data_IF_831762656951
#
_entry.id   IF_831762656951
#
_cell.length_a   1.000
_cell.length_b   1.000
_cell.length_c   1.000
_cell.angle_alpha   90.00
_cell.angle_beta   90.00
_cell.angle_gamma   90.00
#
_symmetry.space_group_name_H-M   'P 1'
#
loop_
_entity.id
_entity.type
_entity.pdbx_description
1 polymer ?
#
# COMPACT_ATOMS: atom_id res chain seq x y z
N UNK A 1 -40.58 -16.54 54.35
CA UNK A 1 -39.63 -17.16 54.26
C UNK A 1 -39.33 -17.46 52.41
N UNK A 2 -38.57 -16.48 51.94
CA UNK A 2 -38.22 -16.44 50.24
C UNK A 2 -37.50 -17.39 50.25
N UNK A 3 -37.47 -18.48 49.36
CA UNK A 3 -36.75 -19.91 48.87
C UNK A 3 -35.88 -18.80 47.59
N UNK A 4 -34.07 -18.90 48.08
CA UNK A 4 -33.22 -18.56 47.01
C UNK A 4 -33.18 -19.60 46.29
N UNK A 5 -33.46 -18.90 44.88
CA UNK A 5 -32.87 -19.65 43.59
C UNK A 5 -30.90 -20.48 43.51
N UNK A 6 -30.64 -21.09 43.50
CA UNK A 6 -29.66 -21.37 43.33
C UNK A 6 -28.38 -21.11 42.07
N UNK A 7 -27.68 -19.54 42.39
CA UNK A 7 -27.01 -18.81 41.35
C UNK A 7 -26.29 -20.40 40.66
N UNK A 8 -26.39 -20.57 39.16
CA UNK A 8 -26.14 -21.55 38.22
C UNK A 8 -24.17 -21.11 38.07
N UNK A 9 -23.74 -22.04 38.17
CA UNK A 9 -22.03 -21.64 38.13
C UNK A 9 -21.91 -21.81 36.49
N UNK A 10 -22.17 -20.41 35.86
CA UNK A 10 -21.60 -20.66 34.34
C UNK A 10 -20.19 -20.91 34.10
N UNK A 11 -19.77 -22.18 34.20
CA UNK A 11 -18.65 -23.24 33.64
C UNK A 11 -18.26 -22.62 32.69
N UNK A 12 -17.31 -21.44 32.45
CA UNK A 12 -16.69 -21.19 30.94
C UNK A 12 -16.43 -21.98 30.48
N UNK A 13 -17.18 -22.21 29.29
CA UNK A 13 -17.03 -23.11 28.12
C UNK A 13 -15.34 -22.54 27.79
N UNK A 14 -14.17 -23.53 27.59
CA UNK A 14 -12.86 -22.96 26.97
C UNK A 14 -13.34 -22.20 25.51
N UNK A 15 -12.89 -21.28 25.15
CA UNK A 15 -12.98 -20.62 24.11
C UNK A 15 -12.81 -21.76 22.62
N UNK A 16 -13.40 -22.10 22.15
CA UNK A 16 -13.65 -23.06 20.77
C UNK A 16 -13.21 -22.35 19.39
N UNK A 17 -13.20 -21.00 20.02
CA UNK A 17 -12.91 -19.89 18.72
C UNK A 17 -11.31 -19.91 18.65
N UNK A 18 -10.66 -19.95 20.04
CA UNK A 18 -9.43 -19.75 20.07
C UNK A 18 -8.32 -21.06 19.01
N UNK A 19 -9.14 -22.57 19.32
CA UNK A 19 -8.11 -23.62 18.00
C UNK A 19 -8.44 -23.39 16.94
N UNK A 20 -9.24 -22.72 16.62
CA UNK A 20 -9.57 -22.78 15.27
C UNK A 20 -8.33 -21.88 14.30
N UNK A 21 -7.79 -20.97 14.81
CA UNK A 21 -7.02 -19.81 13.98
C UNK A 21 -5.41 -20.54 14.34
N UNK A 22 -5.30 -21.57 15.13
CA UNK A 22 -3.98 -22.02 15.44
C UNK A 22 -3.25 -22.57 14.35
N UNK A 23 -3.52 -23.59 13.32
CA UNK A 23 -3.40 -23.91 11.90
C UNK A 23 -3.20 -22.52 11.08
N UNK A 24 -3.91 -21.49 11.16
CA UNK A 24 -3.43 -20.41 10.02
C UNK A 24 -2.09 -19.73 11.15
N UNK A 25 -2.00 -19.57 12.60
CA UNK A 25 -1.05 -18.40 12.46
C UNK A 25 0.08 -19.42 12.41
N UNK A 26 0.09 -20.67 12.81
CA UNK A 26 1.17 -21.37 12.53
C UNK A 26 1.83 -21.80 11.00
N UNK A 27 0.70 -21.57 10.17
CA UNK A 27 1.23 -21.22 8.32
C UNK A 27 1.63 -20.18 8.10
N UNK A 28 1.33 -19.00 9.32
CA UNK A 28 1.92 -17.51 8.58
C UNK A 28 3.55 -17.58 9.14
N UNK A 29 3.49 -18.74 10.40
CA UNK A 29 4.80 -18.80 11.03
C UNK A 29 5.94 -19.30 10.18
N UNK A 30 5.57 -20.24 9.77
CA UNK A 30 5.73 -21.02 8.68
C UNK A 30 6.58 -20.60 7.39
N UNK A 31 5.47 -19.56 7.17
CA UNK A 31 5.95 -19.16 5.68
C UNK A 31 7.14 -17.67 5.94
N UNK A 32 6.86 -17.04 7.04
CA UNK A 32 7.70 -16.11 7.66
C UNK A 32 9.20 -16.93 7.45
N UNK A 33 9.28 -18.20 8.17
CA UNK A 33 10.57 -18.76 8.14
C UNK A 33 11.25 -19.26 7.00
N UNK A 34 10.06 -19.60 5.93
CA UNK A 34 10.97 -19.89 4.94
C UNK A 34 11.25 -19.06 4.26
N UNK A 35 10.59 -17.90 4.13
CA UNK A 35 10.54 -16.56 3.38
C UNK A 35 12.11 -16.11 4.23
N UNK A 36 12.57 -15.82 5.56
CA UNK A 36 13.85 -16.02 5.94
C UNK A 36 14.84 -16.88 5.08
N UNK A 37 14.49 -17.62 5.41
CA UNK A 37 15.93 -18.76 4.95
C UNK A 37 15.65 -18.68 3.51
N UNK A 38 15.12 -18.65 2.71
CA UNK A 38 15.05 -18.15 0.79
C UNK A 38 16.18 -16.63 0.66
N UNK A 39 15.50 -16.12 1.93
CA UNK A 39 16.81 -14.88 1.57
C UNK A 39 18.21 -14.87 2.72
N UNK A 40 18.14 -15.92 3.64
CA UNK A 40 19.62 -16.40 3.35
C UNK A 40 20.18 -17.28 2.54
N UNK A 41 19.98 -18.03 2.01
CA UNK A 41 20.25 -18.45 0.90
C UNK A 41 20.74 -18.30 -0.38
N UNK A 42 19.52 -16.88 -0.52
CA UNK A 42 20.15 -15.57 -1.56
C UNK A 42 21.71 -14.66 -1.45
N UNK A 43 21.74 -14.51 -0.01
CA UNK A 43 22.48 -14.05 0.24
C UNK A 43 24.09 -15.03 0.85
N UNK A 44 23.79 -16.00 0.78
CA UNK A 44 24.97 -17.23 0.87
C UNK A 44 25.28 -17.24 -0.73
N UNK A 45 24.45 -17.54 -1.64
CA UNK A 45 25.16 -17.59 -3.22
C UNK A 45 25.62 -16.62 -3.52
N UNK A 46 25.21 -15.51 -3.46
CA UNK A 46 25.86 -14.46 -4.15
C UNK A 46 27.22 -13.88 -2.92
N UNK A 47 27.59 -14.61 -1.96
CA UNK A 47 28.93 -15.24 -1.32
C UNK A 47 29.97 -15.43 -1.64
N UNK A 48 28.93 -16.71 -2.28
CA UNK A 48 29.49 -18.12 -2.29
C UNK A 48 30.26 -18.24 -3.56
N UNK A 49 29.47 -17.91 -4.99
CA UNK A 49 29.53 -18.01 -6.27
C UNK A 49 30.17 -16.55 -6.94
N UNK A 50 29.84 -15.82 -5.73
CA UNK A 50 30.10 -14.25 -6.61
C UNK A 50 29.98 -13.79 -7.94
N UNK A 51 29.24 -14.63 -8.93
CA UNK A 51 29.07 -13.97 -10.14
C UNK A 51 26.87 -14.79 -10.16
N UNK A 52 26.36 -14.86 -9.36
CA UNK A 52 25.32 -15.41 -9.12
C UNK A 52 24.59 -13.57 -8.49
N UNK A 53 24.48 -13.06 -9.48
CA UNK A 53 23.30 -11.46 -9.47
C UNK A 53 22.23 -11.75 -8.97
N UNK A 54 21.57 -10.66 -7.93
CA UNK A 54 20.17 -10.78 -7.28
C UNK A 54 19.24 -11.22 -8.30
N UNK A 55 19.25 -10.95 -10.13
CA UNK A 55 18.54 -11.57 -10.85
C UNK A 55 18.43 -12.37 -11.65
N UNK A 56 20.14 -13.30 -11.41
CA UNK A 56 19.81 -14.53 -12.01
C UNK A 56 19.37 -15.10 -10.70
N UNK A 57 19.14 -15.26 -9.68
CA UNK A 57 18.69 -16.03 -8.70
C UNK A 57 17.21 -15.70 -8.23
N UNK A 58 16.56 -14.57 -8.58
CA UNK A 58 15.54 -14.30 -8.42
C UNK A 58 14.88 -14.91 -9.93
N UNK A 59 15.35 -14.87 -10.69
CA UNK A 59 14.79 -15.58 -12.20
C UNK A 59 14.68 -17.36 -12.09
N UNK A 60 15.53 -17.79 -11.13
CA UNK A 60 15.74 -19.33 -10.96
C UNK A 60 14.82 -19.62 -10.00
N UNK A 61 14.17 -18.86 -9.71
CA UNK A 61 13.19 -18.86 -8.14
C UNK A 61 11.92 -18.60 -8.49
N UNK A 62 11.36 -18.17 -10.14
CA UNK A 62 10.35 -17.28 -10.42
C UNK A 62 9.92 -16.21 -9.33
N UNK A 63 11.13 -15.46 -8.98
CA UNK A 63 10.69 -13.79 -8.18
C UNK A 63 11.16 -12.86 -8.73
N UNK A 64 10.71 -12.16 -8.66
CA UNK A 64 10.82 -10.87 -9.07
C UNK A 64 11.96 -10.09 -8.14
N UNK A 65 12.82 -9.72 -8.51
CA UNK A 65 14.17 -8.92 -8.14
C UNK A 65 13.97 -7.93 -6.81
N UNK A 66 12.83 -7.42 -7.26
CA UNK A 66 12.31 -6.15 -5.90
C UNK A 66 11.79 -6.86 -4.79
N UNK A 67 11.55 -8.41 -5.21
CA UNK A 67 11.00 -9.10 -3.92
C UNK A 67 12.32 -9.90 -3.08
N UNK A 68 13.28 -10.68 -3.99
CA UNK A 68 14.50 -11.26 -3.75
C UNK A 68 15.04 -9.72 -2.78
N UNK A 69 15.29 -8.70 -2.92
CA UNK A 69 16.22 -7.63 -2.79
C UNK A 69 15.24 -7.39 -0.61
N UNK A 70 14.06 -7.77 -0.79
CA UNK A 70 13.27 -7.21 0.02
C UNK A 70 13.63 -8.53 1.00
N UNK A 71 13.62 -9.71 0.69
CA UNK A 71 14.11 -11.29 1.31
C UNK A 71 15.62 -11.09 1.87
N UNK A 72 16.19 -10.39 1.20
CA UNK A 72 17.86 -10.51 1.48
C UNK A 72 17.64 -9.48 2.66
N UNK A 73 17.32 -8.47 2.21
CA UNK A 73 16.89 -7.40 3.59
C UNK A 73 16.41 -7.87 4.98
N UNK A 74 15.31 -8.49 4.81
CA UNK A 74 14.72 -9.76 5.92
C UNK A 74 16.02 -10.70 6.61
N UNK A 75 16.28 -11.37 5.84
CA UNK A 75 17.56 -12.53 6.34
C UNK A 75 18.62 -11.62 7.10
N UNK A 76 18.97 -10.75 6.49
CA UNK A 76 20.26 -9.36 7.10
C UNK A 76 19.44 -8.93 8.32
N UNK A 77 18.51 -8.70 8.42
CA UNK A 77 17.71 -7.75 9.76
C UNK A 77 17.35 -8.24 10.76
N UNK A 78 16.91 -9.76 10.64
CA UNK A 78 16.28 -10.97 11.46
C UNK A 78 17.59 -11.86 12.11
N UNK A 79 18.77 -11.87 11.30
CA UNK A 79 20.34 -12.87 11.31
C UNK A 79 20.09 -14.01 13.12
N UNK A 80 20.32 -15.14 12.47
CA UNK A 80 20.37 -16.12 13.59
C UNK A 80 21.96 -15.99 14.19
N UNK A 81 21.93 -14.90 15.31
CA UNK A 81 23.29 -14.71 15.49
C UNK A 81 23.76 -13.88 16.34
N UNK A 82 22.90 -12.57 16.04
CA UNK A 82 23.22 -11.24 16.89
C UNK A 82 23.13 -11.54 18.29
N UNK A 83 24.07 -11.38 19.33
CA UNK A 83 24.16 -11.71 20.45
C UNK A 83 23.45 -10.34 21.28
N UNK A 84 22.78 -9.70 20.73
CA UNK A 84 22.31 -7.93 21.32
C UNK A 84 20.55 -8.67 21.55
N UNK A 85 20.41 -9.96 21.07
CA UNK A 85 19.18 -10.45 21.93
C UNK A 85 19.53 -10.93 23.49
N UNK A 86 19.19 -9.84 24.81
CA UNK A 86 19.89 -10.53 25.70
C UNK A 86 19.36 -11.87 26.76
N UNK A 87 18.65 -13.09 26.32
CA UNK A 87 18.36 -14.10 26.12
C UNK A 87 18.20 -15.27 25.46
N UNK A 88 19.58 -15.20 24.18
CA UNK A 88 19.91 -16.30 23.70
C UNK A 88 18.69 -16.89 22.12
N UNK A 89 17.96 -15.77 21.71
CA UNK A 89 16.76 -15.98 21.14
C UNK A 89 16.95 -15.26 19.67
N UNK A 90 17.29 -16.01 18.45
CA UNK A 90 16.91 -14.89 17.44
C UNK A 90 16.03 -13.72 17.38
N UNK A 91 16.00 -12.99 16.82
CA UNK A 91 15.05 -11.93 16.52
C UNK A 91 13.40 -12.41 15.53
N UNK A 92 14.40 -13.36 14.60
CA UNK A 92 13.18 -14.51 13.65
C UNK A 92 12.36 -14.95 14.59
N UNK A 93 12.75 -15.30 15.99
CA UNK A 93 11.79 -16.09 17.24
C UNK A 93 11.16 -15.08 17.32
N UNK A 94 11.41 -14.46 17.77
CA UNK A 94 10.71 -13.01 18.69
C UNK A 94 9.37 -12.51 17.73
N UNK A 95 9.60 -12.42 16.49
CA UNK A 95 9.07 -11.98 15.46
C UNK A 95 7.85 -12.64 15.25
N UNK A 96 8.18 -14.32 15.20
CA UNK A 96 6.97 -15.41 14.93
C UNK A 96 6.24 -15.81 16.00
N UNK A 97 6.63 -15.57 17.30
CA UNK A 97 6.01 -15.77 18.56
C UNK A 97 5.34 -14.86 18.73
N UNK A 98 5.17 -13.56 18.37
CA UNK A 98 4.36 -12.42 18.08
C UNK A 98 2.98 -13.16 17.85
N UNK A 99 1.91 -12.36 18.78
CA UNK A 99 0.33 -13.01 18.12
C UNK A 99 -0.63 -11.51 18.93
N UNK A 100 -1.33 -10.96 17.66
CA UNK A 100 -2.22 -10.26 17.61
C UNK A 100 -3.02 -10.23 18.81
N UNK A 101 -3.28 -9.24 19.68
CA UNK A 101 -4.06 -9.52 20.75
C UNK A 101 -5.91 -9.77 20.78
N UNK A 102 -6.17 -9.58 19.55
CA UNK A 102 -7.87 -9.75 18.87
C UNK A 102 -7.74 -11.25 18.10
N UNK A 103 -7.10 -11.26 17.12
CA UNK A 103 -7.33 -12.25 15.94
C UNK A 103 -6.47 -13.61 16.73
N UNK A 104 -5.66 -13.18 17.19
CA UNK A 104 -4.84 -14.65 17.89
C UNK A 104 -3.90 -15.13 16.38
N UNK A 105 -3.54 -14.26 15.71
CA UNK A 105 -2.91 -14.77 14.57
C UNK A 105 -1.20 -13.86 14.87
N UNK A 106 -0.53 -14.42 14.07
CA UNK A 106 0.69 -14.00 14.18
C UNK A 106 1.06 -12.70 13.13
N UNK A 107 1.99 -11.83 13.32
CA UNK A 107 2.33 -11.10 12.51
C UNK A 107 2.70 -11.93 10.86
N UNK A 108 2.69 -11.10 9.74
CA UNK A 108 3.13 -11.56 8.51
C UNK A 108 3.57 -10.62 7.60
N UNK A 109 3.94 -11.30 6.53
CA UNK A 109 5.27 -10.61 5.38
C UNK A 109 4.74 -9.17 4.96
N UNK A 110 3.29 -8.61 5.00
CA UNK A 110 2.95 -6.96 4.85
C UNK A 110 3.15 -6.13 6.10
N UNK A 111 3.80 -7.00 7.68
CA UNK A 111 4.04 -6.07 8.47
C UNK A 111 5.85 -5.74 8.25
N UNK A 112 6.37 -7.33 7.87
CA UNK A 112 7.86 -7.47 8.00
C UNK A 112 8.56 -6.40 6.84
N UNK A 113 7.47 -6.11 5.65
CA UNK A 113 7.78 -5.13 4.75
C UNK A 113 8.40 -3.52 5.29
N UNK A 114 7.36 -3.51 6.34
CA UNK A 114 7.29 -1.84 6.94
C UNK A 114 8.04 -2.12 8.64
N UNK A 115 8.59 -3.12 9.10
CA UNK A 115 9.30 -3.31 9.96
C UNK A 115 10.67 -2.98 9.39
N UNK A 116 11.34 -3.80 8.32
CA UNK A 116 12.29 -3.22 7.25
C UNK A 116 12.53 -1.91 7.60
N UNK A 117 12.15 -1.22 7.18
CA UNK A 117 12.01 0.65 7.22
C UNK A 117 12.62 0.93 8.35
N UNK A 118 12.45 0.58 9.65
CA UNK A 118 13.12 0.31 11.38
C UNK A 118 14.26 -0.29 11.13
N UNK A 119 15.50 1.11 10.45
CA UNK A 119 16.90 0.60 10.97
C UNK A 119 17.34 0.40 12.11
N UNK A 120 17.53 0.24 13.38
CA UNK A 120 17.36 0.25 14.65
C UNK A 120 16.52 -1.57 15.02
N UNK A 121 17.41 -2.48 15.53
CA UNK A 121 16.34 -3.76 15.63
C UNK A 121 16.18 -3.61 16.53
N UNK A 122 16.14 -2.98 17.83
CA UNK A 122 15.30 -3.02 19.18
C UNK A 122 14.40 -2.42 18.47
N UNK A 123 14.18 -1.37 18.05
CA UNK A 123 13.13 -0.44 17.85
C UNK A 123 12.30 -0.90 16.32
N UNK A 124 12.19 -1.80 15.80
CA UNK A 124 12.06 -2.47 15.07
C UNK A 124 11.46 -3.66 15.71
N UNK A 125 11.64 -4.55 16.78
CA UNK A 125 11.18 -5.39 17.84
C UNK A 125 10.00 -4.48 18.43
N UNK A 126 10.17 -3.39 19.28
CA UNK A 126 9.76 -2.66 19.95
C UNK A 126 8.20 -2.46 18.94
N UNK A 127 8.55 -1.70 17.45
CA UNK A 127 7.40 -1.90 16.99
C UNK A 127 6.71 -2.88 16.44
N UNK A 128 7.37 -4.12 16.12
CA UNK A 128 6.46 -5.37 16.00
C UNK A 128 5.27 -5.80 17.52
N UNK A 129 5.91 -5.62 19.10
CA UNK A 129 5.06 -5.85 20.02
C UNK A 129 4.14 -4.96 19.59
N UNK A 130 4.22 -3.84 19.67
CA UNK A 130 3.31 -2.69 19.28
C UNK A 130 1.92 -2.86 18.61
N UNK A 131 2.40 -3.31 17.23
CA UNK A 131 1.18 -4.08 16.63
C UNK A 131 0.65 -4.86 16.78
N UNK A 132 1.72 -6.02 16.91
CA UNK A 132 0.69 -7.14 18.05
C UNK A 132 -0.24 -6.89 19.14
N UNK A 133 0.39 -6.16 19.95
CA UNK A 133 -0.58 -5.49 21.06
C UNK A 133 -1.95 -4.78 21.01
N UNK A 134 -1.53 -4.24 19.93
CA UNK A 134 -2.40 -3.16 19.24
C UNK A 134 -3.67 -3.76 17.70
N UNK A 135 -3.19 -4.75 18.03
CA UNK A 135 -4.03 -5.69 16.71
C UNK A 135 -3.65 -4.84 15.11
N UNK A 136 -2.90 -4.33 15.53
CA UNK A 136 -2.52 -3.49 14.34
C UNK A 136 -2.47 -3.97 12.60
N UNK A 137 -3.15 -3.68 11.62
CA UNK A 137 -2.96 -4.09 9.63
C UNK A 137 -1.48 -3.70 9.84
N UNK A 138 -0.96 -4.09 8.37
CA UNK A 138 0.16 -3.20 7.62
C UNK A 138 0.12 -2.21 7.41
N UNK A 139 -1.16 -1.39 7.32
CA UNK A 139 -1.29 -0.78 7.20
C UNK A 139 -1.61 0.60 7.58
N UNK A 140 -1.85 0.14 9.05
CA UNK A 140 -2.09 0.90 10.71
C UNK A 140 -0.16 1.05 11.07
N UNK A 141 0.39 0.12 11.14
CA UNK A 141 1.59 0.08 11.63
C UNK A 141 2.29 1.02 10.40
N UNK A 142 2.09 1.11 9.18
CA UNK A 142 2.50 1.73 8.01
C UNK A 142 2.51 3.73 8.48
N UNK A 143 1.04 3.43 8.94
CA UNK A 143 0.68 4.92 9.48
C UNK A 143 1.39 5.40 10.88
N UNK A 144 1.35 4.30 11.54
CA UNK A 144 1.98 5.02 12.87
C UNK A 144 3.33 5.28 12.53
N UNK A 145 4.19 4.41 12.16
CA UNK A 145 5.52 4.87 11.95
C UNK A 145 6.14 5.85 10.80
N UNK A 146 4.89 6.52 9.98
CA UNK A 146 5.40 7.91 9.30
C UNK A 146 4.45 9.20 10.81
N UNK A 147 4.07 8.87 11.67
CA UNK A 147 3.67 9.76 12.52
C UNK A 147 5.03 10.44 13.00
N UNK A 148 5.15 11.15 12.57
CA UNK A 148 6.60 12.21 12.64
C UNK A 148 7.71 12.57 12.14
N UNK A 149 7.71 11.63 10.84
CA UNK A 149 8.57 12.06 9.22
C UNK A 149 7.81 12.69 9.15
N UNK A 150 8.42 13.85 8.20
CA UNK A 150 7.75 15.34 7.43
C UNK A 150 7.18 14.08 6.10
N UNK A 151 5.65 14.70 5.81
CA UNK A 151 4.88 14.13 4.84
C UNK A 151 6.12 13.67 3.95
N UNK A 152 6.33 12.52 3.47
CA UNK A 152 7.18 12.45 2.23
C UNK A 152 6.83 13.13 1.05
N UNK A 153 7.85 14.45 0.57
CA UNK A 153 7.59 15.14 -0.87
C UNK A 153 7.44 13.74 -1.78
N UNK A 154 5.59 14.29 -2.24
CA UNK A 154 5.87 13.37 -3.71
C UNK A 154 6.36 13.76 -4.17
N UNK A 155 7.08 13.63 -5.48
CA UNK A 155 7.90 13.82 -6.52
C UNK A 155 7.04 14.65 -6.96
N UNK A 156 8.20 15.98 -7.11
CA UNK A 156 7.22 17.10 -7.96
C UNK A 156 6.97 17.21 -9.42
N UNK A 157 5.95 17.93 -9.34
CA UNK A 157 4.99 17.68 -10.86
C UNK A 157 6.06 18.20 -12.01
N UNK A 158 6.34 17.44 -12.60
CA UNK A 158 6.86 18.00 -13.75
C UNK A 158 6.24 19.08 -14.69
N UNK A 159 7.36 20.40 -14.69
CA UNK A 159 6.65 21.15 -15.63
C UNK A 159 6.02 20.77 -16.31
N UNK A 160 5.21 21.61 -17.02
CA UNK A 160 4.00 21.11 -18.64
C UNK A 160 4.74 22.25 -19.57
N UNK A 161 4.87 21.17 -20.85
CA UNK A 161 5.67 22.41 -21.65
C UNK A 161 4.43 23.26 -22.41
N UNK A 162 3.56 23.23 -22.26
CA UNK A 162 2.40 24.21 -23.23
C UNK A 162 1.31 24.49 -22.28
N UNK A 163 0.69 25.43 -22.24
CA UNK A 163 -0.68 25.61 -21.25
C UNK A 163 -1.65 24.38 -21.61
N UNK A 164 -2.08 23.86 -22.70
CA UNK A 164 -2.41 23.22 -22.93
C UNK A 164 -2.08 21.65 -21.78
N UNK A 165 -0.86 21.29 -21.90
CA UNK A 165 -0.16 20.28 -20.94
C UNK A 165 -0.49 20.47 -19.65
N UNK A 166 -0.62 21.85 -19.30
CA UNK A 166 -0.51 22.52 -17.72
C UNK A 166 -2.03 22.07 -17.32
N UNK A 167 -3.11 22.60 -18.00
CA UNK A 167 -4.34 22.28 -18.26
C UNK A 167 -4.55 20.83 -18.23
N UNK A 168 -4.14 19.92 -18.56
CA UNK A 168 -4.45 18.47 -18.73
C UNK A 168 -4.01 17.65 -17.14
N UNK A 169 -3.01 18.39 -17.01
CA UNK A 169 -1.94 18.01 -15.46
C UNK A 169 -2.66 18.42 -14.64
N UNK A 170 -3.48 19.47 -14.49
CA UNK A 170 -3.81 20.19 -13.31
C UNK A 170 -5.20 19.17 -13.51
N UNK A 171 -6.40 18.90 -14.68
CA UNK A 171 -7.25 17.87 -14.32
C UNK A 171 -7.14 16.40 -14.00
N UNK A 172 -6.20 16.05 -14.59
CA UNK A 172 -5.37 14.43 -14.13
C UNK A 172 -5.09 14.66 -12.07
N UNK A 173 -4.32 15.31 -11.52
CA UNK A 173 -4.34 16.00 -10.16
C UNK A 173 -5.18 15.77 -9.64
N UNK A 174 -6.54 16.99 -10.24
CA UNK A 174 -7.53 16.95 -9.85
C UNK A 174 -8.50 15.91 -9.09
N UNK A 175 -8.32 14.79 -10.38
CA UNK A 175 -9.12 13.41 -10.72
C UNK A 175 -8.88 12.83 -9.55
N UNK A 176 -7.31 12.62 -9.23
CA UNK A 176 -6.37 11.71 -8.37
C UNK A 176 -6.62 12.46 -6.92
N UNK A 177 -6.93 13.41 -6.99
CA UNK A 177 -7.40 13.70 -5.18
C UNK A 177 -8.79 13.53 -4.90
N UNK A 178 -9.79 13.64 -5.93
CA UNK A 178 -11.11 13.14 -5.79
C UNK A 178 -11.12 11.82 -5.84
N UNK A 179 -10.56 11.21 -5.86
CA UNK A 179 -10.16 9.36 -5.78
C UNK A 179 -9.91 9.34 -4.83
N UNK A 180 -9.06 9.87 -3.81
CA UNK A 180 -8.48 9.64 -2.24
C UNK A 180 -9.49 9.81 -1.55
N UNK A 181 -10.38 10.91 -2.13
CA UNK A 181 -11.27 11.55 -1.08
C UNK A 181 -12.27 10.92 -1.05
N UNK A 182 -12.69 9.52 -1.97
CA UNK A 182 -13.81 8.56 -1.78
C UNK A 182 -14.21 7.86 -0.37
N UNK A 183 -12.59 7.83 0.07
CA UNK A 183 -12.21 6.69 1.47
C UNK A 183 -13.61 8.04 2.37
N UNK A 184 -12.80 9.41 2.32
CA UNK A 184 -13.72 9.70 3.47
C UNK A 184 -14.92 10.35 2.98
N UNK A 185 -15.61 10.24 2.15
CA UNK A 185 -16.96 10.45 1.48
C UNK A 185 -17.49 9.08 2.17
N UNK A 186 -16.83 8.19 1.38
CA UNK A 186 -18.13 7.03 2.40
C UNK A 186 -17.97 6.96 3.94
N UNK A 187 -17.03 7.86 4.56
CA UNK A 187 -17.18 7.93 6.38
C UNK A 187 -18.23 8.86 6.87
N UNK A 188 -17.88 10.07 5.63
CA UNK A 188 -19.61 11.16 5.49
C UNK A 188 -20.70 10.75 5.42
N UNK A 189 -20.94 9.38 4.89
CA UNK A 189 -21.91 8.80 4.29
C UNK A 189 -22.56 8.43 5.19
N UNK A 190 -21.98 8.05 5.93
CA UNK A 190 -22.01 6.87 6.85
C UNK A 190 -22.07 7.55 8.29
N UNK A 191 -21.38 8.67 8.15
CA UNK A 191 -21.48 9.59 9.70
C UNK A 191 -23.10 10.52 9.55
N UNK A 192 -23.23 10.69 8.38
CA UNK A 192 -24.61 11.74 8.05
C UNK A 192 -25.99 10.88 8.23
N UNK A 193 -25.86 9.24 7.86
CA UNK A 193 -26.47 8.41 8.22
C UNK A 193 -27.10 7.86 9.41
N UNK A 194 -26.08 8.37 10.16
CA UNK A 194 -26.04 7.08 11.80
C UNK A 194 -25.51 7.61 13.04
N UNK A 195 -24.78 9.15 12.74
CA UNK A 195 -24.17 9.68 13.80
C UNK A 195 -25.89 10.59 14.45
N UNK A 196 -26.20 10.51 15.65
CA UNK A 196 -27.32 10.69 16.25
C UNK A 196 -26.90 12.72 16.60
N UNK A 197 -25.46 13.39 16.40
CA UNK A 197 -24.87 14.58 16.76
C UNK A 197 -24.99 15.11 15.58
N UNK A 198 -26.00 16.41 15.46
CA UNK A 198 -26.81 17.36 14.66
C UNK A 198 -25.47 18.03 14.36
N UNK A 199 -24.51 18.40 14.59
CA UNK A 199 -23.24 19.56 14.16
C UNK A 199 -22.01 18.29 13.29
N UNK A 200 -22.36 17.23 13.93
CA UNK A 200 -21.41 16.12 12.48
C UNK A 200 -22.18 16.11 11.43
N UNK A 201 -23.46 15.49 11.60
CA UNK A 201 -24.20 15.55 10.39
C UNK A 201 -24.73 16.86 9.39
N UNK A 202 -24.25 18.03 9.83
CA UNK A 202 -24.02 19.49 9.24
C UNK A 202 -23.16 19.08 8.15
N UNK A 203 -21.77 18.77 8.88
CA UNK A 203 -20.57 19.17 8.64
C UNK A 203 -20.40 17.82 7.56
N UNK A 204 -20.52 16.87 7.49
CA UNK A 204 -20.65 15.65 6.53
C UNK A 204 -21.59 16.42 5.44
N UNK A 205 -23.00 16.65 5.50
CA UNK A 205 -23.58 17.30 4.26
C UNK A 205 -22.87 18.53 3.86
N UNK A 206 -22.22 18.88 3.99
CA UNK A 206 -21.36 20.51 3.66
C UNK A 206 -20.38 19.66 2.95
N UNK A 207 -19.95 18.83 3.78
CA UNK A 207 -18.32 18.02 3.04
C UNK A 207 -18.58 17.34 1.12
N UNK A 208 -19.89 16.87 1.57
CA UNK A 208 -20.77 15.67 0.64
C UNK A 208 -20.97 17.12 -0.53
N UNK A 209 -21.51 17.66 -0.10
CA UNK A 209 -21.81 18.96 -1.28
C UNK A 209 -20.24 19.94 -2.06
N UNK A 210 -19.34 19.90 -1.48
CA UNK A 210 -18.79 20.34 -1.89
C UNK A 210 -18.00 19.45 -2.57
N UNK A 211 -17.88 18.56 -1.97
CA UNK A 211 -16.97 17.32 -2.94
C UNK A 211 -17.76 17.01 -4.63
N UNK A 212 -19.01 16.71 -4.07
CA UNK A 212 -20.32 16.78 -5.72
C UNK A 212 -19.88 18.08 -6.46
N UNK A 213 -19.95 18.89 -6.30
CA UNK A 213 -19.82 20.18 -6.60
C UNK A 213 -17.99 20.22 -7.39
N UNK A 214 -17.38 19.69 -6.79
CA UNK A 214 -15.72 19.74 -7.21
C UNK A 214 -15.83 18.91 -8.07
N UNK A 215 -16.71 17.57 -8.03
CA UNK A 215 -17.00 16.07 -9.45
C UNK A 215 -17.48 16.99 -10.39
N UNK A 216 -18.25 17.58 -10.39
CA UNK A 216 -19.33 18.32 -11.72
C UNK A 216 -18.19 19.11 -12.46
N UNK A 217 -17.73 20.41 -11.43
CA UNK A 217 -16.51 21.19 -11.81
C UNK A 217 -15.83 20.65 -12.92
N UNK A 218 -14.78 19.70 -12.02
CA UNK A 218 -13.93 18.24 -12.84
C UNK A 218 -13.98 18.04 -14.70
N UNK A 219 -15.61 17.38 -14.17
CA UNK A 219 -16.02 16.91 -15.44
C UNK A 219 -16.38 17.55 -16.46
N UNK A 220 -16.63 18.83 -16.13
CA UNK A 220 -16.75 20.00 -17.24
C UNK A 220 -15.56 20.91 -17.68
N UNK A 221 -15.01 20.76 -16.64
CA UNK A 221 -13.45 21.86 -17.26
C UNK A 221 -12.99 20.40 -18.13
N UNK A 222 -12.99 18.97 -17.90
CA UNK A 222 -12.74 17.96 -18.79
C UNK A 222 -12.87 18.40 -20.18
N UNK A 223 -14.36 17.84 -20.29
CA UNK A 223 -15.20 18.01 -21.69
C UNK A 223 -14.58 19.59 -22.37
N UNK A 224 -14.46 20.55 -21.94
CA UNK A 224 -14.19 21.79 -22.36
C UNK A 224 -12.56 21.70 -22.71
N UNK A 225 -11.32 20.81 -22.42
CA UNK A 225 -10.20 20.65 -23.00
C UNK A 225 -10.52 19.60 -23.94
N UNK A 226 -11.66 18.61 -24.05
CA UNK A 226 -11.47 17.86 -24.98
C UNK A 226 -12.07 18.74 -26.29
N UNK A 227 -12.82 19.68 -26.23
CA UNK A 227 -13.76 20.14 -27.44
C UNK A 227 -12.69 21.45 -27.94
N UNK A 228 -11.48 21.68 -26.77
CA UNK A 228 -10.30 22.27 -27.35
C UNK A 228 -9.27 21.15 -28.19
N UNK A 229 -9.08 20.53 -27.71
CA UNK A 229 -8.12 19.62 -27.98
C UNK A 229 -8.68 19.32 -29.75
N UNK A 230 -9.88 19.18 -30.15
CA UNK A 230 -10.72 18.83 -30.81
C UNK A 230 -10.71 19.54 -31.91
N UNK A 231 -11.04 20.92 -31.42
CA UNK A 231 -10.85 22.55 -32.71
C UNK A 231 -9.11 22.27 -32.98
N UNK A 232 -8.48 21.84 -32.36
CA UNK A 232 -6.79 22.24 -32.33
C UNK A 232 -6.07 20.79 -33.59
N UNK A 233 -6.90 19.93 -33.52
CA UNK A 233 -6.35 18.85 -34.31
C UNK A 233 -6.81 19.68 -35.88
N UNK A 234 -5.61 19.91 -36.82
CA UNK A 234 -5.56 20.05 -37.45
C UNK A 234 -6.45 19.19 -38.43
N UNK A 235 -7.73 19.98 -39.35
CA UNK A 235 -8.46 18.76 -40.73
C UNK A 235 -6.99 18.94 -41.39
N UNK A 236 -6.73 17.67 -41.05
CA UNK A 236 -5.67 16.81 -42.63
C UNK A 236 -6.21 16.70 -43.74
N UNK A 237 -7.35 17.70 -44.07
CA UNK A 237 -7.98 17.30 -45.36
C UNK A 237 -8.02 18.42 -46.28
N UNK A 238 -6.92 19.42 -46.49
CA UNK A 238 -6.67 20.54 -46.93
C UNK A 238 -5.51 20.44 -47.46
N UNK A 239 -4.69 19.53 -47.19
CA UNK A 239 -3.27 19.77 -47.95
C UNK A 239 -3.23 18.69 -49.19
N UNK A 240 -4.24 17.70 -49.17
CA UNK A 240 -4.13 17.07 -50.73
C UNK A 240 -4.55 17.64 -52.07
N UNK A 241 -4.64 18.80 -51.30
CA UNK A 241 -5.02 19.59 -53.39
C UNK A 241 -4.35 20.64 -53.89
N UNK A 242 -3.49 20.60 -53.47
CA UNK A 242 -2.09 21.84 -53.95
C UNK A 242 -0.77 21.12 -54.21
N UNK A 243 -0.85 19.77 -54.68
CA UNK A 243 0.28 19.07 -54.90
C UNK A 243 0.18 18.29 -56.60
N UNK A 244 -1.17 18.60 -57.15
CA UNK A 244 -1.64 17.38 -58.44
C UNK A 244 -0.66 18.66 -59.80
N UNK A 245 -0.41 19.66 -59.86
CA UNK A 245 -0.46 20.40 -61.14
C UNK A 245 0.87 20.75 -61.80
N UNK A 246 2.33 19.93 -61.23
CA UNK A 246 3.69 19.59 -61.85
C UNK A 246 4.17 18.59 -62.56
N UNK A 247 3.96 17.93 -63.09
CA UNK A 247 4.62 16.81 -63.96
C UNK A 247 4.00 16.60 -65.51
N UNK A 248 4.79 17.60 -66.73
CA UNK A 248 4.55 16.93 -68.12
C UNK A 248 5.82 16.65 -68.64
N UNK A 249 6.06 15.56 -68.67
CA UNK A 249 6.71 15.07 -69.18
C UNK A 249 7.91 15.87 -70.35
N UNK A 250 8.98 16.38 -70.63
CA UNK A 250 9.56 16.48 -71.79
C UNK A 250 9.88 15.48 -72.82
N UNK A 251 9.39 15.30 -73.67
CA UNK A 251 10.15 14.03 -74.96
C UNK A 251 11.93 14.41 -75.09
N UNK A 252 12.87 13.78 -74.91
CA UNK A 252 14.10 14.40 -76.19
C UNK A 252 13.95 14.13 -77.42
N UNK A 253 14.14 14.61 -78.46
CA UNK A 253 14.51 14.66 -79.69
C UNK A 253 15.58 14.65 -80.08
#
# INVERSE_FOLDING_TARGET
MPKSRPRSRRTKLPDLQATAFLPKADRMERRLREQHELGRAAVEAEKKDGRMTTDAYAAERDLSPHSLRKLKSFARGYYVGDDTCTEGRSSLDELCRLRRKGSGLGLHWGHVIFLLGVEQPAERLRWARLAADGNWSPQRLSAELRKGQPPGSGRPLKPPTNPVEGLAQALREGTRWLARCESVVMTCETARAKCRDAATRKAASELLRLWRSAQTGLAEHSRRLDDVLNVVKPTKKTAAAADQTQNKPVRPQ
#
